data_IF_842579187938
#
_entry.id   IF_842579187938
#
_cell.length_a   1.000
_cell.length_b   1.000
_cell.length_c   1.000
_cell.angle_alpha   90.00
_cell.angle_beta   90.00
_cell.angle_gamma   90.00
#
_symmetry.space_group_name_H-M   'P 1'
#
loop_
_entity.id
_entity.type
_entity.pdbx_description
1 polymer ?
#
# COMPACT_ATOMS: atom_id res chain seq x y z
N UNK A 1 -17.48 23.90 6.62
CA UNK A 1 -17.78 22.55 5.97
C UNK A 1 -15.87 22.15 5.39
N UNK A 2 -15.12 23.44 4.98
CA UNK A 2 -13.78 23.13 5.00
C UNK A 2 -12.86 22.61 5.95
N UNK A 3 -12.81 22.27 7.14
CA UNK A 3 -12.01 21.56 8.11
C UNK A 3 -12.11 19.90 8.37
N UNK A 4 -13.32 19.31 7.66
CA UNK A 4 -13.37 17.88 7.73
C UNK A 4 -12.68 17.21 6.81
N UNK A 5 -11.87 17.95 5.93
CA UNK A 5 -11.37 16.97 4.92
C UNK A 5 -10.08 16.75 5.15
N UNK A 6 -9.19 17.88 6.13
CA UNK A 6 -7.86 17.84 6.43
C UNK A 6 -7.29 17.43 7.51
N UNK A 7 -8.04 16.85 8.31
CA UNK A 7 -8.04 16.06 9.63
C UNK A 7 -8.24 14.53 9.25
N UNK A 8 -8.99 14.33 7.88
CA UNK A 8 -9.58 13.27 7.80
C UNK A 8 -8.91 12.47 6.44
N UNK A 9 -8.16 13.48 5.53
CA UNK A 9 -7.02 12.84 4.62
C UNK A 9 -6.05 12.02 5.09
N UNK A 10 -5.43 12.83 6.67
CA UNK A 10 -4.36 11.60 7.49
C UNK A 10 -5.39 10.33 8.16
N UNK A 11 -6.30 10.55 7.90
CA UNK A 11 -7.43 9.01 8.60
C UNK A 11 -8.19 8.24 8.03
N UNK A 12 -8.27 8.81 6.98
CA UNK A 12 -8.67 7.67 5.86
C UNK A 12 -8.08 6.46 5.31
N UNK A 13 -8.28 5.49 5.12
CA UNK A 13 -7.01 4.39 5.54
C UNK A 13 -7.13 4.49 3.75
N UNK A 14 -6.07 3.78 3.26
CA UNK A 14 -6.10 3.14 1.79
C UNK A 14 -6.99 2.02 1.85
N UNK A 15 -7.92 1.56 1.51
CA UNK A 15 -8.59 0.66 1.81
C UNK A 15 -7.98 -0.71 2.11
N UNK A 16 -8.19 -0.87 3.03
CA UNK A 16 -6.90 -2.65 3.53
C UNK A 16 -8.10 -2.99 2.89
N UNK A 17 -7.58 -4.19 1.83
CA UNK A 17 -8.42 -5.27 1.20
C UNK A 17 -10.11 -6.00 2.20
N UNK A 18 -10.82 -5.38 2.17
CA UNK A 18 -12.10 -4.93 3.14
C UNK A 18 -12.11 -6.68 3.88
N UNK A 19 -11.29 -7.38 4.52
CA UNK A 19 -11.25 -8.65 4.73
C UNK A 19 -9.96 -9.42 4.46
N UNK A 20 -9.14 -10.17 5.04
CA UNK A 20 -8.35 -11.25 4.79
C UNK A 20 -8.85 -11.72 3.38
N UNK A 21 -9.76 -12.21 3.21
CA UNK A 21 -10.70 -12.77 2.08
C UNK A 21 -10.10 -11.88 0.31
N UNK A 22 -10.20 -10.67 0.21
CA UNK A 22 -10.02 -10.10 -0.67
C UNK A 22 -8.10 -10.03 -0.79
N UNK A 23 -7.24 -10.07 0.35
CA UNK A 23 -5.98 -9.78 0.60
C UNK A 23 -5.57 -11.62 -0.30
N UNK A 24 -6.04 -12.51 0.41
CA UNK A 24 -5.43 -14.01 0.45
C UNK A 24 -6.40 -14.12 -1.18
N UNK A 25 -7.47 -13.80 -2.07
CA UNK A 25 -8.05 -14.46 -2.51
C UNK A 25 -7.50 -13.78 -4.03
N UNK A 26 -6.96 -14.57 -5.08
CA UNK A 26 -6.64 -13.95 -6.62
C UNK A 26 -7.67 -13.21 -7.06
N UNK A 27 -9.02 -13.09 -6.61
CA UNK A 27 -10.16 -12.16 -7.23
C UNK A 27 -10.20 -10.84 -6.36
N UNK A 28 -9.79 -10.68 -5.34
CA UNK A 28 -9.69 -9.45 -4.33
C UNK A 28 -8.35 -9.01 -5.07
N UNK A 29 -6.90 -9.53 -5.51
CA UNK A 29 -5.79 -9.34 -5.62
C UNK A 29 -6.21 -8.43 -6.98
N UNK A 30 -7.18 -9.17 -7.78
CA UNK A 30 -7.43 -8.90 -9.42
C UNK A 30 -8.16 -7.46 -9.44
N UNK A 31 -9.02 -7.62 -8.45
CA UNK A 31 -10.22 -6.23 -8.08
C UNK A 31 -9.05 -5.08 -7.47
N UNK A 32 -8.33 -5.20 -6.55
CA UNK A 32 -7.25 -4.43 -6.04
C UNK A 32 -6.39 -3.78 -7.43
N UNK A 33 -5.99 -4.80 -8.41
CA UNK A 33 -5.55 -4.55 -9.39
C UNK A 33 -6.08 -3.36 -10.26
N UNK A 34 -7.58 -3.97 -10.81
CA UNK A 34 -8.18 -3.18 -11.56
C UNK A 34 -8.36 -1.55 -11.27
N UNK A 35 -8.66 -1.50 -9.81
CA UNK A 35 -9.24 -0.47 -9.41
C UNK A 35 -7.96 0.39 -9.36
N UNK A 36 -6.85 0.25 -8.90
CA UNK A 36 -5.50 1.08 -9.27
C UNK A 36 -5.17 0.93 -10.78
N UNK A 37 -5.58 0.64 -11.54
CA UNK A 37 -5.32 0.83 -13.00
C UNK A 37 -6.03 1.67 -13.34
N UNK A 38 -7.54 2.09 -13.06
CA UNK A 38 -8.43 2.65 -13.61
C UNK A 38 -8.31 3.80 -12.49
N UNK A 39 -7.45 4.22 -11.43
CA UNK A 39 -7.44 5.44 -10.95
C UNK A 39 -5.92 6.05 -11.63
N UNK A 40 -5.09 5.00 -12.25
CA UNK A 40 -3.81 5.48 -12.96
C UNK A 40 -4.43 6.23 -14.05
N UNK A 41 -5.42 5.25 -14.96
CA UNK A 41 -6.18 5.73 -16.03
C UNK A 41 -6.76 7.23 -16.21
N UNK A 42 -7.24 7.30 -15.41
CA UNK A 42 -7.71 8.60 -14.59
C UNK A 42 -7.27 9.75 -14.50
N UNK A 43 -6.55 9.30 -13.48
CA UNK A 43 -4.80 10.37 -13.79
C UNK A 43 -4.28 11.09 -15.03
N UNK A 44 -4.38 10.37 -15.85
CA UNK A 44 -3.32 10.37 -16.97
C UNK A 44 -4.51 10.98 -17.71
N UNK A 45 -5.52 10.89 -17.92
CA UNK A 45 -6.48 11.42 -18.63
C UNK A 45 -6.55 12.69 -18.28
N UNK A 46 -7.00 12.77 -16.82
CA UNK A 46 -7.39 14.55 -15.89
C UNK A 46 -6.23 15.35 -15.99
N UNK A 47 -4.97 14.92 -16.01
CA UNK A 47 -3.98 15.79 -15.20
C UNK A 47 -3.21 15.81 -16.55
N UNK A 48 -3.31 15.58 -17.43
CA UNK A 48 -2.48 15.60 -18.61
C UNK A 48 -2.14 16.72 -19.28
N UNK A 49 -3.51 17.41 -19.23
CA UNK A 49 -3.53 18.74 -19.55
C UNK A 49 -3.81 20.40 -18.48
N UNK A 50 -2.67 20.50 -18.31
CA UNK A 50 -2.43 21.93 -17.43
C UNK A 50 -2.25 21.46 -15.72
N UNK A 51 -1.98 20.27 -16.05
CA UNK A 51 -1.48 19.77 -14.54
C UNK A 51 -0.44 18.69 -14.49
N UNK A 52 0.73 18.53 -15.41
CA UNK A 52 1.69 18.41 -15.19
C UNK A 52 2.60 17.87 -13.87
N UNK A 53 2.76 19.11 -13.56
CA UNK A 53 3.64 18.56 -12.16
C UNK A 53 2.91 18.15 -11.15
N UNK A 54 1.35 17.85 -11.18
CA UNK A 54 0.47 17.43 -10.33
C UNK A 54 0.34 15.70 -10.33
N UNK A 55 0.26 15.70 -12.03
CA UNK A 55 0.67 14.05 -12.56
C UNK A 55 1.83 13.28 -12.31
N UNK A 56 2.72 13.85 -12.10
CA UNK A 56 4.16 13.96 -12.03
C UNK A 56 4.19 13.12 -10.78
N UNK A 57 3.95 14.04 -9.54
CA UNK A 57 3.87 13.56 -8.45
C UNK A 57 2.83 12.16 -7.49
N UNK A 58 1.80 12.45 -8.43
CA UNK A 58 1.13 11.16 -8.34
C UNK A 58 1.73 10.06 -9.05
N UNK A 59 1.88 10.07 -10.24
CA UNK A 59 2.63 8.97 -10.56
C UNK A 59 4.32 8.50 -9.72
N UNK A 60 4.82 9.50 -9.39
CA UNK A 60 5.94 9.13 -8.87
C UNK A 60 5.73 8.56 -7.27
N UNK A 61 4.54 9.15 -6.42
CA UNK A 61 3.93 8.69 -5.18
C UNK A 61 3.96 6.85 -5.56
N UNK A 62 3.26 6.53 -6.71
CA UNK A 62 3.00 5.40 -6.81
C UNK A 62 3.66 4.53 -6.97
N UNK A 63 4.73 4.49 -7.90
CA UNK A 63 6.31 4.49 -8.39
C UNK A 63 6.73 3.84 -6.82
N UNK A 64 6.68 4.65 -6.01
CA UNK A 64 7.77 4.69 -4.83
C UNK A 64 6.95 4.02 -4.21
N UNK A 65 5.22 3.79 -3.65
CA UNK A 65 4.85 3.04 -3.19
C UNK A 65 5.11 1.58 -3.60
N UNK A 66 4.86 1.05 -4.35
CA UNK A 66 5.01 -0.17 -5.48
C UNK A 66 6.66 -1.24 -5.02
N UNK A 67 7.51 0.24 -4.78
CA UNK A 67 8.76 -0.22 -4.89
C UNK A 67 9.21 -0.84 -3.59
N UNK A 68 8.48 0.70 -2.69
CA UNK A 68 8.78 0.25 -1.39
C UNK A 68 8.00 -1.31 -0.61
N UNK A 69 6.20 -1.54 -1.32
CA UNK A 69 5.89 -2.79 -1.47
C UNK A 69 6.33 -3.71 -1.65
N UNK A 70 7.15 -3.50 -2.57
CA UNK A 70 7.94 -5.62 -3.17
C UNK A 70 9.50 -5.44 -2.35
N UNK A 71 9.77 -3.97 -1.89
CA UNK A 71 11.28 -4.74 -0.97
C UNK A 71 11.38 -4.69 0.41
N UNK A 72 9.75 -4.74 1.00
CA UNK A 72 9.51 -5.10 2.17
C UNK A 72 9.15 -6.43 1.95
N UNK A 73 8.39 -7.34 1.26
CA UNK A 73 8.37 -8.51 0.92
C UNK A 73 9.42 -9.07 0.85
N UNK A 74 10.41 -8.93 -0.08
CA UNK A 74 11.70 -9.19 0.17
C UNK A 74 12.30 -9.37 0.81
N UNK A 75 12.56 -8.20 1.46
CA UNK A 75 13.22 -7.94 3.33
C UNK A 75 12.66 -9.29 4.21
N UNK A 76 11.47 -9.07 4.21
CA UNK A 76 10.67 -10.28 5.10
C UNK A 76 10.97 -11.70 4.63
N UNK A 77 11.08 -11.97 3.34
CA UNK A 77 11.35 -13.22 3.35
C UNK A 77 12.74 -13.65 3.20
N UNK A 78 14.12 -12.85 3.08
CA UNK A 78 15.06 -12.79 3.28
C UNK A 78 15.39 -13.06 4.74
N UNK A 79 14.83 -12.48 5.64
CA UNK A 79 14.76 -12.52 7.03
C UNK A 79 14.18 -14.17 7.46
N UNK A 80 13.33 -13.96 7.08
CA UNK A 80 12.59 -15.45 7.40
C UNK A 80 13.66 -16.85 6.65
N UNK A 81 14.03 -16.97 6.08
CA UNK A 81 15.05 -17.55 5.44
C UNK A 81 16.07 -17.67 6.30
N UNK A 82 17.26 -16.24 6.44
CA UNK A 82 17.70 -15.96 7.16
C UNK A 82 17.69 -16.54 8.96
N UNK A 83 16.41 -16.43 9.64
CA UNK A 83 16.23 -16.90 10.81
C UNK A 83 15.50 -18.94 10.41
N UNK A 84 15.54 -19.03 9.19
CA UNK A 84 15.50 -20.92 9.34
C UNK A 84 16.64 -21.09 9.47
N UNK A 85 18.07 -20.63 9.27
CA UNK A 85 19.25 -21.11 8.50
C UNK A 85 19.79 -20.51 10.40
N UNK A 86 19.44 -19.99 11.19
CA UNK A 86 20.14 -20.10 12.58
C UNK A 86 19.01 -21.13 13.19
N UNK A 87 17.84 -20.96 13.14
CA UNK A 87 17.28 -22.20 13.81
C UNK A 87 17.87 -23.60 13.67
N UNK A 88 18.13 -24.28 11.83
CA UNK A 88 18.70 -25.18 11.68
C UNK A 88 20.11 -25.54 12.26
N UNK A 89 21.03 -24.43 12.75
CA UNK A 89 22.42 -24.56 13.15
C UNK A 89 22.30 -24.91 14.38
N UNK A 90 21.00 -24.65 15.53
CA UNK A 90 20.92 -24.35 17.19
C UNK A 90 20.84 -26.02 17.10
N UNK A 91 21.31 -27.04 18.47
CA UNK A 91 21.15 -27.94 18.64
C UNK A 91 19.94 -28.55 19.21
N UNK A 92 18.97 -28.13 18.58
CA UNK A 92 17.50 -28.31 19.19
C UNK A 92 17.12 -29.75 19.58
N UNK A 93 16.25 -29.79 20.21
CA UNK A 93 16.46 -31.72 20.06
C UNK A 93 15.18 -32.27 19.57
N UNK A 94 14.70 -31.49 18.86
CA UNK A 94 13.25 -31.51 17.48
C UNK A 94 14.07 -32.19 16.68
N UNK A 95 13.09 -32.96 15.69
CA UNK A 95 13.67 -33.51 14.42
C UNK A 95 13.65 -32.19 13.25
N UNK A 96 14.44 -32.41 12.36
CA UNK A 96 14.70 -31.12 11.21
C UNK A 96 13.61 -31.22 10.63
N UNK A 97 12.91 -32.25 9.97
CA UNK A 97 11.75 -31.77 9.09
C UNK A 97 10.85 -31.43 10.19
N UNK A 98 10.43 -31.78 11.28
CA UNK A 98 9.54 -30.74 12.20
C UNK A 98 9.68 -29.39 12.49
N UNK A 99 11.26 -29.43 12.90
CA UNK A 99 11.61 -27.53 12.71
C UNK A 99 11.02 -26.78 11.36
N UNK A 100 11.76 -27.81 10.86
CA UNK A 100 11.40 -26.56 8.89
C UNK A 100 9.59 -26.55 9.53
N UNK A 101 9.10 -27.45 9.68
CA UNK A 101 7.64 -27.17 9.50
C UNK A 101 6.84 -26.34 10.39
N UNK A 102 7.50 -26.66 11.95
CA UNK A 102 7.08 -25.63 12.72
C UNK A 102 6.99 -24.16 12.08
N UNK A 103 8.48 -23.69 11.72
CA UNK A 103 8.63 -22.69 11.18
C UNK A 103 8.41 -21.94 10.31
N UNK A 104 8.24 -23.17 9.01
CA UNK A 104 7.60 -22.05 8.11
C UNK A 104 5.91 -21.95 8.42
N UNK A 105 5.37 -22.79 9.47
CA UNK A 105 3.93 -22.09 10.06
C UNK A 105 3.77 -20.63 10.84
N UNK A 106 5.00 -20.71 11.65
CA UNK A 106 4.92 -19.70 12.25
C UNK A 106 5.65 -18.66 11.27
N UNK A 107 6.65 -18.46 10.33
CA UNK A 107 6.70 -17.57 8.81
C UNK A 107 5.41 -17.01 8.39
N UNK A 108 4.96 -18.20 8.00
CA UNK A 108 3.43 -18.02 7.49
C UNK A 108 2.56 -17.07 7.95
N UNK A 109 2.76 -17.39 9.36
CA UNK A 109 1.08 -16.68 10.16
C UNK A 109 1.89 -15.32 10.79
N UNK A 110 3.36 -15.17 10.40
CA UNK A 110 3.67 -13.72 10.93
C UNK A 110 3.49 -12.84 9.68
N UNK A 111 3.09 -13.69 8.46
CA UNK A 111 3.05 -12.84 7.40
C UNK A 111 1.65 -12.23 6.93
N UNK A 112 0.72 -13.05 7.60
CA UNK A 112 -0.41 -12.48 7.76
C UNK A 112 -0.98 -10.88 8.28
N UNK A 113 -0.43 -11.12 9.20
CA UNK A 113 -0.27 -9.39 9.96
C UNK A 113 0.80 -8.38 9.55
N UNK A 114 1.93 -9.00 9.08
CA UNK A 114 2.99 -8.06 8.43
C UNK A 114 3.09 -7.58 6.54
N UNK A 115 1.78 -8.02 6.03
CA UNK A 115 1.51 -7.39 4.99
C UNK A 115 0.51 -6.26 5.16
N UNK A 116 -0.80 -6.44 5.46
CA UNK A 116 -1.73 -5.22 5.65
C UNK A 116 -0.77 -4.01 6.45
N UNK A 117 -0.04 -4.17 7.50
CA UNK A 117 0.85 -3.56 8.38
C UNK A 117 1.99 -2.74 7.30
N UNK A 118 2.65 -3.72 6.85
CA UNK A 118 3.71 -3.03 5.70
C UNK A 118 3.13 -2.17 4.65
N UNK A 119 2.01 -2.44 3.89
CA UNK A 119 1.05 -1.72 3.14
C UNK A 119 0.55 -0.56 3.69
N UNK A 120 0.40 -0.58 5.09
CA UNK A 120 -0.25 0.72 5.77
C UNK A 120 0.78 1.61 5.50
N UNK A 121 2.02 1.32 6.18
CA UNK A 121 2.80 2.18 6.80
C UNK A 121 3.74 2.41 5.25
N UNK A 122 3.76 2.03 3.83
CA UNK A 122 3.79 2.14 2.84
C UNK A 122 3.60 3.33 2.32
N UNK A 123 1.98 3.58 2.62
CA UNK A 123 0.71 4.21 2.10
C UNK A 123 0.48 5.48 2.88
N UNK A 124 0.90 5.40 4.08
CA UNK A 124 0.67 6.46 5.11
C UNK A 124 2.20 7.28 5.57
N UNK A 125 2.83 6.78 5.67
CA UNK A 125 4.49 7.04 6.28
C UNK A 125 5.20 7.77 5.18
N UNK A 126 5.58 6.35 4.16
CA UNK A 126 6.76 6.82 3.70
C UNK A 126 6.79 6.98 1.99
N UNK A 127 5.36 7.31 1.68
CA UNK A 127 4.76 7.04 0.22
C UNK A 127 3.22 7.85 0.27
N UNK A 128 3.01 8.87 1.14
CA UNK A 128 1.83 9.15 1.27
C UNK A 128 1.01 9.86 -0.18
N UNK A 129 1.52 10.43 -0.75
CA UNK A 129 1.11 11.28 -2.06
C UNK A 129 0.19 9.93 -3.21
N UNK A 130 0.74 8.88 -2.99
CA UNK A 130 -0.41 7.90 -3.76
C UNK A 130 -1.88 7.66 -3.31
N UNK A 131 -1.49 7.64 -1.81
CA UNK A 131 -2.85 7.61 -0.81
C UNK A 131 -3.94 9.00 -0.95
N UNK A 132 -2.94 9.63 -0.82
CA UNK A 132 -3.90 10.85 -0.72
C UNK A 132 -4.70 11.34 -2.30
N UNK A 133 -4.09 10.94 -3.37
CA UNK A 133 -4.76 10.72 -4.42
C UNK A 133 -5.68 10.08 -4.74
N UNK A 134 -5.35 8.54 -4.54
CA UNK A 134 -6.39 7.15 -3.94
C UNK A 134 -7.47 8.11 -3.08
N UNK A 135 -7.50 8.41 -2.29
CA UNK A 135 -8.75 8.63 -1.07
C UNK A 135 -9.07 10.08 -2.14
N UNK A 136 -8.91 10.60 -2.60
CA UNK A 136 -9.56 12.22 -3.23
C UNK A 136 -10.27 11.77 -4.49
N UNK A 137 -9.64 10.52 -5.16
CA UNK A 137 -10.30 10.08 -6.57
C UNK A 137 -11.74 9.25 -6.08
N UNK A 138 -11.61 8.57 -5.13
CA UNK A 138 -13.07 7.54 -4.67
C UNK A 138 -14.39 8.68 -4.18
N UNK A 139 -13.69 9.91 -3.95
CA UNK A 139 -14.88 10.78 -3.07
C UNK A 139 -14.81 11.94 -3.85
N UNK A 140 -14.17 12.31 -4.88
CA UNK A 140 -14.69 13.68 -5.90
C UNK A 140 -16.34 13.40 -6.53
N UNK A 141 -16.19 12.67 -6.57
CA UNK A 141 -18.19 12.35 -6.94
C UNK A 141 -19.06 12.67 -6.07
N UNK A 142 -18.84 12.30 -4.76
CA UNK A 142 -19.72 12.36 -3.64
C UNK A 142 -19.79 13.16 -2.83
N UNK A 143 -18.18 14.12 -2.92
CA UNK A 143 -18.14 15.19 -2.36
C UNK A 143 -17.74 16.58 -3.11
N UNK A 144 -18.26 16.23 -4.39
CA UNK A 144 -17.99 17.16 -5.49
C UNK A 144 -16.32 17.97 -4.92
N UNK A 145 -15.36 17.20 -4.67
CA UNK A 145 -13.94 17.42 -4.55
C UNK A 145 -13.12 17.90 -5.48
N UNK A 146 -12.98 19.21 -5.80
CA UNK A 146 -12.42 19.64 -6.82
C UNK A 146 -10.72 19.65 -7.27
N UNK A 147 -10.28 20.10 -7.96
CA UNK A 147 -8.15 19.76 -8.08
C UNK A 147 -8.00 20.42 -7.05
N UNK A 148 -8.58 21.82 -7.08
CA UNK A 148 -7.51 22.67 -5.82
C UNK A 148 -7.83 21.94 -4.13
N UNK A 149 -8.76 21.13 -4.30
CA UNK A 149 -8.29 20.49 -2.68
C UNK A 149 -7.50 19.68 -3.17
N UNK A 150 -7.22 18.76 -3.79
CA UNK A 150 -5.90 17.77 -4.11
C UNK A 150 -4.48 18.13 -4.26
N UNK A 151 -4.83 19.64 -4.53
CA UNK A 151 -3.17 20.54 -5.04
C UNK A 151 -2.81 20.70 -3.23
N UNK A 152 -4.33 21.05 -2.73
CA UNK A 152 -3.51 21.84 -0.95
C UNK A 152 -3.28 20.36 0.14
N UNK A 153 -4.17 19.11 -0.66
CA UNK A 153 -3.58 18.07 0.17
C UNK A 153 -2.26 17.48 -0.35
N UNK A 154 -1.83 17.58 -1.36
CA UNK A 154 -0.76 17.22 -1.53
C UNK A 154 0.38 18.51 -0.89
N UNK A 155 0.08 19.52 -0.71
CA UNK A 155 0.79 20.91 -0.03
C UNK A 155 1.34 21.59 -1.38
N UNK A 156 1.00 21.51 -2.75
CA UNK A 156 1.33 21.98 -4.14
C UNK A 156 0.43 22.89 -4.35
N UNK A 157 1.16 24.41 -4.58
CA UNK A 157 0.68 25.31 -5.37
C UNK A 157 0.44 25.13 -6.75
N UNK A 158 -1.44 25.73 -7.10
CA UNK A 158 -1.77 25.64 -8.53
C UNK A 158 -1.11 26.28 -9.33
N UNK A 159 -0.47 26.09 -10.43
CA UNK A 159 0.11 27.17 -11.43
C UNK A 159 -0.46 27.85 -12.04
#
# INVERSE_FOLDING_TARGET
MDHDFYEWASDAPLRAPDGFSEAATAAGVAASAAERNEMLAYALQAFSRGHAQLLGRILSGYEKAKKLQIRGMIGYAAAAVLALVILLALPLSMDMELRVLVWLSFAGLLFIPFIPLWILLCNHILAPDWNTYATWYRRRDRKELGFEDLYRAMGMTRP
#
